data_IF_377327046799
#
_entry.id   IF_377327046799
#
_cell.length_a   1.000
_cell.length_b   1.000
_cell.length_c   1.000
_cell.angle_alpha   90.00
_cell.angle_beta   90.00
_cell.angle_gamma   90.00
#
_symmetry.space_group_name_H-M   'P 1'
#
loop_
_entity.id
_entity.type
_entity.pdbx_description
1 polymer ?
#
# COMPACT_ATOMS: atom_id res chain seq x y z
N UNK A 1 18.45 4.40 -3.05
CA UNK A 1 18.00 3.75 -2.15
C UNK A 1 18.90 1.93 -1.44
N UNK A 2 18.46 0.83 -2.33
CA UNK A 2 18.98 -0.06 -1.85
C UNK A 2 20.72 -0.21 -1.89
N UNK A 3 21.31 1.12 -2.81
CA UNK A 3 22.81 0.96 -2.61
C UNK A 3 22.97 1.29 -0.86
N UNK A 4 22.89 2.49 -0.54
CA UNK A 4 22.22 2.83 0.56
C UNK A 4 22.35 1.88 1.81
N UNK A 5 21.18 1.02 1.29
CA UNK A 5 21.10 0.27 2.93
C UNK A 5 22.01 -1.27 2.60
N UNK A 6 22.84 -1.57 1.60
CA UNK A 6 23.84 -2.49 1.23
C UNK A 6 25.13 -2.42 1.90
N UNK A 7 25.70 -0.38 1.33
CA UNK A 7 27.16 0.21 2.21
C UNK A 7 26.90 -0.04 3.57
N UNK A 8 25.46 0.41 4.22
CA UNK A 8 25.33 0.11 5.89
C UNK A 8 25.50 -0.88 6.78
N UNK A 9 25.05 -2.48 6.08
CA UNK A 9 25.33 -3.63 6.47
C UNK A 9 24.83 -3.62 7.82
N UNK A 10 23.59 -3.59 8.16
CA UNK A 10 23.05 -3.55 9.13
C UNK A 10 22.82 -4.87 9.43
N UNK A 11 22.91 -5.49 10.87
CA UNK A 11 22.87 -6.60 11.42
C UNK A 11 21.39 -7.16 11.00
N UNK A 12 21.24 -8.54 10.96
CA UNK A 12 19.89 -8.97 10.53
C UNK A 12 18.76 -7.84 9.02
N UNK A 13 19.55 -7.51 8.54
CA UNK A 13 19.16 -7.11 7.13
C UNK A 13 20.02 -7.16 6.01
N UNK A 14 18.64 -8.11 4.44
CA UNK A 14 19.71 -8.29 3.65
C UNK A 14 18.34 -7.85 2.78
N UNK A 15 19.35 -7.16 1.94
CA UNK A 15 19.04 -6.10 0.73
C UNK A 15 18.98 -6.69 -0.80
N UNK A 16 17.48 -7.32 -0.91
CA UNK A 16 17.58 -7.79 -2.22
C UNK A 16 17.04 -6.98 -3.38
N UNK A 17 17.40 -7.61 -4.34
CA UNK A 17 16.98 -6.96 -5.67
C UNK A 17 15.22 -7.46 -5.64
N UNK A 18 14.29 -6.46 -6.45
CA UNK A 18 13.05 -7.14 -6.32
C UNK A 18 12.38 -6.07 -7.34
N UNK A 19 11.42 -6.57 -8.21
CA UNK A 19 10.08 -5.67 -9.37
C UNK A 19 8.79 -6.25 -8.00
N UNK A 20 8.01 -5.62 -8.57
CA UNK A 20 6.48 -5.70 -8.24
C UNK A 20 6.13 -6.78 -8.66
N UNK A 21 6.50 -7.66 -9.59
CA UNK A 21 6.11 -8.50 -10.37
C UNK A 21 7.30 -9.66 -10.43
N UNK A 22 8.11 -9.99 -9.58
CA UNK A 22 9.21 -10.69 -9.32
C UNK A 22 9.78 -10.35 -8.00
N UNK A 23 9.43 -10.88 -6.95
CA UNK A 23 10.24 -10.33 -5.71
C UNK A 23 11.05 -11.66 -5.81
N UNK A 24 12.56 -11.36 -5.66
CA UNK A 24 13.48 -12.34 -5.56
C UNK A 24 13.46 -12.78 -3.52
N UNK A 25 12.43 -13.40 -3.37
CA UNK A 25 12.15 -14.03 -2.19
C UNK A 25 11.50 -15.43 -2.36
N UNK A 26 12.02 -16.40 -1.74
CA UNK A 26 11.61 -17.71 -1.61
C UNK A 26 10.33 -17.50 -0.89
N UNK A 27 10.70 -17.72 0.43
CA UNK A 27 9.29 -17.81 1.20
C UNK A 27 9.53 -16.42 2.43
N UNK A 28 8.24 -15.95 2.95
CA UNK A 28 8.15 -15.23 4.07
C UNK A 28 7.21 -15.51 4.77
N UNK A 29 7.17 -15.30 5.97
CA UNK A 29 5.93 -15.59 7.18
C UNK A 29 5.63 -14.33 7.38
N UNK A 30 5.92 -12.93 7.25
CA UNK A 30 5.38 -11.51 7.17
C UNK A 30 6.19 -11.02 6.10
N UNK A 31 4.76 -9.98 5.42
CA UNK A 31 5.79 -8.75 4.27
C UNK A 31 5.16 -7.82 4.99
N UNK A 32 5.66 -6.71 5.65
CA UNK A 32 5.02 -5.23 5.39
C UNK A 32 5.48 -4.55 4.66
N UNK A 33 4.25 -3.66 4.21
CA UNK A 33 4.78 -2.48 2.96
C UNK A 33 4.57 -1.30 3.15
N UNK A 34 5.64 -0.92 3.29
CA UNK A 34 5.22 1.02 3.64
C UNK A 34 6.09 1.56 3.25
N UNK A 35 5.95 3.39 2.58
CA UNK A 35 5.08 3.66 1.80
C UNK A 35 4.82 3.61 0.59
N UNK A 36 4.31 2.77 -0.52
CA UNK A 36 4.56 2.34 -2.25
C UNK A 36 3.64 1.65 -2.22
N UNK A 37 2.26 0.94 -1.37
CA UNK A 37 1.44 -0.32 -1.60
C UNK A 37 0.92 0.31 -3.25
N UNK A 38 0.14 1.10 -3.19
CA UNK A 38 -0.05 1.75 -4.33
C UNK A 38 0.23 0.82 -6.02
N UNK A 39 1.47 1.24 -5.82
CA UNK A 39 2.42 0.28 -6.95
C UNK A 39 2.02 -1.08 -7.00
N UNK A 40 1.73 -1.60 -5.99
CA UNK A 40 1.20 -2.90 -5.80
C UNK A 40 -0.45 -3.89 -5.91
N UNK A 41 -1.04 -2.29 -5.87
CA UNK A 41 -2.44 -2.50 -6.04
C UNK A 41 -2.83 -2.95 -7.29
N UNK A 42 -2.39 -4.26 -7.97
CA UNK A 42 -2.74 -4.89 -9.00
C UNK A 42 -2.92 -6.37 -9.47
N UNK A 43 -3.74 -7.44 -9.32
CA UNK A 43 -3.21 -8.76 -9.87
C UNK A 43 -2.30 -9.45 -9.35
N UNK A 44 -1.25 -9.39 -10.34
CA UNK A 44 -0.26 -9.91 -10.61
C UNK A 44 0.56 -9.47 -9.56
N UNK A 45 0.71 -8.51 -8.59
CA UNK A 45 1.38 -7.99 -7.92
C UNK A 45 0.54 -9.22 -6.52
N UNK A 46 -0.29 -8.80 -6.37
CA UNK A 46 -1.07 -9.84 -5.10
C UNK A 46 -0.95 -11.43 -4.96
N UNK A 47 -0.94 -11.72 -6.71
CA UNK A 47 -0.34 -12.91 -7.05
C UNK A 47 1.38 -13.77 -6.44
N UNK A 48 2.19 -12.46 -6.83
CA UNK A 48 3.50 -12.47 -6.60
C UNK A 48 3.78 -12.64 -4.78
N UNK A 49 2.92 -11.55 -4.53
CA UNK A 49 3.05 -12.02 -2.69
C UNK A 49 2.38 -12.86 -2.41
N UNK A 50 1.65 -13.35 -2.56
CA UNK A 50 1.04 -14.57 -1.99
C UNK A 50 1.99 -15.84 -2.67
N UNK A 51 2.37 -15.95 -3.79
CA UNK A 51 3.71 -16.77 -3.92
C UNK A 51 4.68 -16.50 -3.18
N UNK A 52 5.07 -15.91 -2.05
CA UNK A 52 6.08 -15.64 -1.18
C UNK A 52 5.34 -15.84 0.17
N UNK A 53 4.65 -15.87 0.34
CA UNK A 53 3.92 -15.99 1.84
C UNK A 53 3.96 -17.19 2.11
N UNK A 54 4.45 -18.33 3.26
CA UNK A 54 4.10 -19.20 3.77
C UNK A 54 2.74 -19.11 4.07
N UNK A 55 2.19 -20.52 3.87
CA UNK A 55 0.91 -21.23 4.74
C UNK A 55 0.57 -20.50 6.09
N UNK A 56 -0.36 -19.54 5.65
CA UNK A 56 -1.65 -18.64 6.57
C UNK A 56 -0.19 -17.39 7.57
N UNK A 57 0.74 -17.68 6.46
CA UNK A 57 1.33 -16.30 5.95
C UNK A 57 0.59 -15.13 6.11
N UNK A 58 1.03 -13.78 6.69
CA UNK A 58 0.79 -12.69 7.05
C UNK A 58 0.67 -11.34 6.10
N UNK A 59 0.16 -10.55 5.54
CA UNK A 59 0.37 -9.54 4.76
C UNK A 59 0.01 -8.37 5.51
N UNK A 60 1.29 -7.50 5.93
CA UNK A 60 1.13 -6.38 7.13
C UNK A 60 1.23 -5.11 5.79
N UNK A 61 0.26 -4.19 5.93
CA UNK A 61 0.08 -3.00 5.27
C UNK A 61 0.30 -1.71 5.96
N UNK A 62 1.47 -0.79 6.20
CA UNK A 62 1.34 0.22 7.07
C UNK A 62 1.79 1.92 6.21
N UNK A 63 0.46 2.40 6.50
CA UNK A 63 0.92 3.32 5.71
C UNK A 63 0.74 4.96 6.32
N UNK A 64 1.42 6.21 6.15
CA UNK A 64 1.58 7.01 6.60
C UNK A 64 0.55 7.71 5.40
N UNK A 65 -0.87 8.36 5.62
CA UNK A 65 -1.78 8.63 4.83
C UNK A 65 -1.92 10.15 5.05
N UNK A 66 -2.33 10.95 4.21
CA UNK A 66 -2.85 12.49 4.77
C UNK A 66 -4.35 11.76 4.00
N UNK A 67 -5.59 12.37 4.93
CA UNK A 67 -6.85 12.53 5.33
C UNK A 67 -7.09 12.88 3.35
N UNK A 68 -7.36 12.29 2.47
CA UNK A 68 -8.31 12.23 1.47
C UNK A 68 -9.16 13.77 1.53
N UNK A 69 -8.65 15.11 0.82
CA UNK A 69 -9.64 16.17 0.78
C UNK A 69 -9.77 16.98 1.68
N UNK A 70 -9.86 16.22 3.12
CA UNK A 70 -10.23 16.67 4.39
C UNK A 70 -9.35 17.24 5.48
N UNK A 71 -7.93 17.48 4.87
CA UNK A 71 -6.86 17.94 6.01
C UNK A 71 -7.08 19.88 4.92
N UNK A 72 -7.68 20.67 6.55
CA UNK A 72 -7.47 22.01 6.61
C UNK A 72 -5.90 22.56 6.35
N UNK A 73 -5.38 22.92 5.09
CA UNK A 73 -4.27 23.65 5.36
C UNK A 73 -3.94 24.55 6.43
N UNK A 74 -2.89 24.74 7.58
CA UNK A 74 -2.77 25.40 8.54
C UNK A 74 -2.92 27.16 7.56
N UNK A 75 -1.92 27.54 6.40
CA UNK A 75 -1.80 28.58 5.37
C UNK A 75 -2.44 28.64 4.40
N UNK A 76 -2.78 30.05 4.11
CA UNK A 76 -2.80 30.40 2.48
C UNK A 76 -1.93 29.77 1.89
N UNK A 77 -0.53 29.75 1.90
CA UNK A 77 0.27 29.00 0.94
C UNK A 77 0.32 27.60 0.85
N UNK A 78 0.19 26.64 2.05
CA UNK A 78 -0.01 25.13 2.08
C UNK A 78 -1.42 24.92 1.27
N UNK A 79 -2.46 25.50 1.08
CA UNK A 79 -3.62 25.40 0.40
C UNK A 79 -3.23 25.67 -1.23
N UNK A 80 -2.98 26.47 -1.35
CA UNK A 80 -2.34 27.11 -2.50
C UNK A 80 -1.74 25.95 -3.60
N UNK A 81 -0.51 25.67 -2.78
CA UNK A 81 0.45 24.43 -2.98
C UNK A 81 -0.34 23.00 -3.22
N UNK A 82 -1.40 22.84 -2.45
CA UNK A 82 -2.20 21.64 -1.93
C UNK A 82 -3.13 21.91 -3.65
N UNK A 83 -3.81 22.79 -3.90
CA UNK A 83 -4.99 23.27 -5.24
C UNK A 83 -4.01 22.77 -6.29
N UNK A 84 -2.56 23.23 -6.20
CA UNK A 84 -1.21 23.23 -7.38
C UNK A 84 -1.51 21.99 -7.84
N UNK A 85 -0.80 20.76 -6.59
CA UNK A 85 -1.18 19.37 -6.74
C UNK A 85 -1.83 18.47 -6.87
N UNK A 86 -3.25 19.32 -6.59
CA UNK A 86 -4.58 18.76 -7.22
C UNK A 86 -4.77 18.74 -8.70
N UNK A 87 -4.24 19.96 -9.21
CA UNK A 87 -4.22 20.07 -10.17
C UNK A 87 -3.41 19.67 -11.40
N UNK A 88 -2.46 19.17 -11.08
CA UNK A 88 -1.72 18.36 -12.14
C UNK A 88 -2.17 17.17 -12.64
N UNK A 89 -2.26 16.66 -13.44
CA UNK A 89 -2.20 15.24 -14.36
C UNK A 89 -2.00 14.36 -12.96
N UNK A 90 -2.66 13.25 -13.05
CA UNK A 90 -1.69 11.91 -11.66
C UNK A 90 -0.90 11.36 -12.95
N UNK A 91 0.13 11.77 -13.10
CA UNK A 91 0.98 10.67 -13.85
C UNK A 91 1.27 9.79 -13.08
N UNK A 92 1.65 8.40 -13.27
CA UNK A 92 1.42 7.10 -12.78
C UNK A 92 0.29 6.31 -12.04
N UNK A 93 0.30 5.69 -11.62
CA UNK A 93 -0.76 4.79 -11.29
C UNK A 93 -1.10 5.52 -9.95
N UNK A 94 -2.70 5.23 -9.64
CA UNK A 94 -3.40 5.66 -8.28
C UNK A 94 -2.58 6.04 -7.35
N UNK A 95 -2.25 6.99 -6.61
CA UNK A 95 -2.14 7.30 -5.41
C UNK A 95 -2.96 7.44 -4.18
N UNK A 96 -2.44 7.17 -3.05
CA UNK A 96 -3.17 6.67 -1.81
C UNK A 96 -4.82 7.84 -1.62
N UNK A 97 -4.69 9.22 -2.14
CA UNK A 97 -5.47 9.96 -2.40
C UNK A 97 -6.54 9.98 -3.34
N UNK A 98 -6.36 8.55 -3.97
CA UNK A 98 -7.53 8.64 -5.02
C UNK A 98 -8.21 7.51 -4.59
N UNK A 99 -7.57 7.19 -3.85
CA UNK A 99 -8.48 5.65 -3.02
C UNK A 99 -8.71 4.63 -3.60
N UNK A 100 -8.24 4.57 -5.11
CA UNK A 100 -8.36 3.41 -5.76
C UNK A 100 -7.90 2.03 -5.62
N UNK A 101 -6.94 1.90 -4.71
CA UNK A 101 -6.47 1.05 -4.07
C UNK A 101 -7.12 -0.45 -3.48
N UNK A 102 -7.84 0.28 -2.62
CA UNK A 102 -8.78 -1.10 -2.00
C UNK A 102 -10.09 -1.62 -2.83
N UNK A 103 -9.90 -0.64 -4.00
CA UNK A 103 -11.07 -1.37 -4.60
C UNK A 103 -10.28 -3.23 -5.17
N UNK A 104 -8.95 -3.36 -5.59
CA UNK A 104 -8.25 -4.41 -6.02
C UNK A 104 -8.30 -5.66 -4.98
N UNK A 105 -8.04 -5.02 -3.17
CA UNK A 105 -8.47 -6.11 -2.42
C UNK A 105 -9.57 -6.62 -2.42
N UNK A 106 -10.85 -5.99 -2.50
CA UNK A 106 -12.39 -5.97 -2.40
C UNK A 106 -12.45 -6.91 -3.75
N UNK A 107 -12.08 -6.59 -4.91
CA UNK A 107 -12.74 -7.56 -6.09
C UNK A 107 -11.83 -8.58 -5.44
N UNK A 108 -10.55 -8.84 -5.24
CA UNK A 108 -9.92 -9.98 -4.79
C UNK A 108 -11.14 -10.96 -3.78
N UNK A 109 -11.34 -10.27 -2.72
CA UNK A 109 -11.98 -11.24 -1.99
C UNK A 109 -13.23 -11.50 -2.16
N UNK A 110 -13.90 -10.89 -3.21
CA UNK A 110 -15.07 -11.95 -3.65
C UNK A 110 -14.60 -12.59 -5.18
N UNK A 111 -13.87 -12.72 -5.17
CA UNK A 111 -13.47 -13.78 -6.75
C UNK A 111 -13.47 -15.32 -5.65
N UNK A 112 -14.25 -16.15 -7.24
CA UNK A 112 -14.26 -17.96 -6.76
C UNK A 112 -13.25 -18.53 -6.05
N UNK A 113 -11.75 -17.68 -5.93
CA UNK A 113 -10.52 -18.12 -5.18
C UNK A 113 -10.17 -17.18 -4.77
N UNK A 114 -10.64 -16.76 -3.18
CA UNK A 114 -9.90 -15.23 -2.75
C UNK A 114 -8.68 -15.99 -2.53
N UNK A 115 -7.29 -14.76 -2.76
CA UNK A 115 -5.89 -15.04 -2.21
C UNK A 115 -5.75 -14.59 -1.27
N UNK A 116 -6.79 -13.67 -0.66
CA UNK A 116 -6.72 -13.30 0.57
C UNK A 116 -7.43 -13.25 1.25
N UNK A 117 -8.25 -13.24 2.89
CA UNK A 117 -9.26 -13.89 3.20
C UNK A 117 -10.16 -12.57 3.85
N UNK A 118 -9.34 -11.76 4.36
CA UNK A 118 -9.54 -10.29 5.47
C UNK A 118 -9.11 -9.60 5.32
N UNK A 119 -9.68 -8.17 5.41
CA UNK A 119 -8.73 -7.27 5.74
C UNK A 119 -8.75 -7.24 7.42
N UNK A 120 -7.85 -7.84 8.21
CA UNK A 120 -8.25 -7.97 9.63
C UNK A 120 -7.13 -6.66 9.96
N UNK A 121 -8.18 -5.90 10.85
CA UNK A 121 -8.43 -4.43 11.88
C UNK A 121 -8.26 -3.27 10.79
N UNK A 122 -9.54 -2.97 10.22
CA UNK A 122 -10.05 -1.83 9.87
C UNK A 122 -11.09 -1.08 10.79
N UNK A 123 -10.53 -0.07 11.86
CA UNK A 123 -11.88 0.58 12.19
C UNK A 123 -12.46 1.56 11.27
N UNK A 124 -13.17 0.60 10.93
CA UNK A 124 -13.96 1.60 9.65
C UNK A 124 -14.91 2.96 11.06
N UNK A 125 -14.21 4.27 10.81
CA UNK A 125 -14.67 4.96 10.91
C UNK A 125 -15.81 5.29 10.54
N UNK A 126 -17.54 4.73 11.81
CA UNK A 126 -18.47 4.47 11.70
C UNK A 126 -19.10 6.04 10.93
N UNK A 127 -19.87 5.55 9.40
CA UNK A 127 -20.75 6.44 9.63
C UNK A 127 -21.97 6.95 10.90
N UNK A 128 -21.38 7.68 11.50
CA UNK A 128 -22.75 7.93 12.35
C UNK A 128 -24.01 9.09 11.93
N UNK A 129 -24.85 7.80 11.59
CA UNK A 129 -26.16 8.14 11.31
C UNK A 129 -26.58 8.39 13.04
N UNK A 130 -26.95 9.99 13.06
CA UNK A 130 -27.45 10.41 14.02
C UNK A 130 -29.18 10.65 13.81
N UNK A 131 -29.86 10.02 14.13
CA UNK A 131 -31.45 9.94 14.11
C UNK A 131 -31.82 11.21 15.02
#
# INVERSE_FOLDING_TARGET
>A
MRGALAVKRLPGVTALSGRRRRLSLSVAESLPISPSFHWFAHKQALEEIHRVLKWRGKLGMIWNGQPTGKWTAATRWEQQRKELILKLDPAGPPRFRDDKWWHVLERQSRAAKPIFSTPMGEKKKGTSRNG
#
